data_IF_122321875317
#
_entry.id   IF_122321875317
#
_cell.length_a   1.000
_cell.length_b   1.000
_cell.length_c   1.000
_cell.angle_alpha   90.00
_cell.angle_beta   90.00
_cell.angle_gamma   90.00
#
_symmetry.space_group_name_H-M   'P 1'
#
loop_
_entity.id
_entity.type
_entity.pdbx_description
1 polymer ?
#
# COMPACT_ATOMS: atom_id res chain seq x y z
N UNK A 1 -25.45 40.18 -24.59
CA UNK A 1 -25.23 40.16 -26.29
C UNK A 1 -24.36 39.15 -26.90
N UNK A 2 -24.91 38.20 -27.80
CA UNK A 2 -24.39 36.71 -28.21
C UNK A 2 -23.23 37.76 -29.13
N UNK A 3 -23.41 38.42 -29.66
CA UNK A 3 -21.93 39.07 -30.35
C UNK A 3 -21.11 39.02 -29.30
N UNK A 4 -20.76 39.39 -28.42
CA UNK A 4 -20.15 39.56 -26.91
C UNK A 4 -19.24 37.88 -26.82
N UNK A 5 -20.19 36.74 -26.58
CA UNK A 5 -20.27 35.65 -26.60
C UNK A 5 -19.45 35.32 -27.76
N UNK A 6 -19.76 35.01 -28.67
CA UNK A 6 -19.47 34.55 -29.94
C UNK A 6 -17.79 35.82 -30.19
N UNK A 7 -17.27 36.62 -29.49
CA UNK A 7 -15.89 37.34 -29.89
C UNK A 7 -15.02 36.60 -28.37
N UNK A 8 -15.41 36.21 -27.34
CA UNK A 8 -15.14 35.38 -26.60
C UNK A 8 -14.73 34.26 -26.52
N UNK A 9 -15.68 33.73 -27.20
CA UNK A 9 -15.51 32.23 -27.47
C UNK A 9 -14.29 31.68 -28.87
N UNK A 10 -14.35 33.02 -29.85
CA UNK A 10 -13.55 33.06 -30.62
C UNK A 10 -11.71 33.25 -29.99
N UNK A 11 -11.79 34.46 -28.66
CA UNK A 11 -10.70 34.61 -27.93
C UNK A 11 -10.09 33.42 -27.04
N UNK A 12 -10.98 32.25 -26.68
CA UNK A 12 -10.41 31.22 -25.77
C UNK A 12 -10.26 29.97 -26.85
N UNK A 13 -11.20 29.33 -28.04
CA UNK A 13 -10.85 28.36 -28.19
C UNK A 13 -9.22 28.65 -29.60
N UNK A 14 -9.54 27.21 -29.41
CA UNK A 14 -7.47 26.97 -30.14
C UNK A 14 -7.75 27.16 -31.48
N UNK A 15 -8.75 27.16 -32.34
CA UNK A 15 -8.91 27.05 -33.69
C UNK A 15 -8.72 28.73 -33.94
N UNK A 16 -8.63 29.24 -33.30
CA UNK A 16 -8.73 30.91 -33.43
C UNK A 16 -8.01 31.77 -32.90
N UNK A 17 -6.73 30.51 -31.86
CA UNK A 17 -4.95 31.10 -31.33
C UNK A 17 -5.33 30.64 -29.51
N UNK A 18 -6.81 30.42 -29.23
CA UNK A 18 -6.40 30.32 -27.60
C UNK A 18 -5.91 29.07 -27.11
N UNK A 19 -6.33 28.77 -26.15
CA UNK A 19 -5.99 27.89 -25.37
C UNK A 19 -5.89 26.42 -25.82
N UNK A 20 -4.84 25.52 -25.59
CA UNK A 20 -5.29 24.23 -26.43
C UNK A 20 -6.20 23.59 -25.96
N UNK A 21 -6.55 22.61 -26.76
CA UNK A 21 -7.57 21.88 -26.02
C UNK A 21 -8.89 22.19 -25.49
N UNK A 22 -9.07 23.60 -26.14
CA UNK A 22 -10.33 24.15 -26.04
C UNK A 22 -11.16 24.54 -27.31
N UNK A 23 -12.34 23.56 -27.44
CA UNK A 23 -13.29 24.39 -28.64
C UNK A 23 -14.17 25.21 -27.98
N UNK A 24 -15.05 26.47 -28.92
CA UNK A 24 -15.73 27.11 -28.63
C UNK A 24 -16.97 27.62 -29.00
N UNK A 25 -18.10 28.27 -28.68
CA UNK A 25 -18.74 29.31 -29.70
C UNK A 25 -19.89 29.96 -28.67
N UNK A 26 -20.61 31.00 -29.60
CA UNK A 26 -21.32 31.71 -29.10
C UNK A 26 -22.77 31.73 -29.12
N UNK A 27 -23.55 31.43 -28.19
CA UNK A 27 -25.04 31.38 -28.54
C UNK A 27 -26.07 32.09 -27.79
N UNK A 28 -27.26 32.15 -28.26
CA UNK A 28 -28.47 32.42 -27.26
C UNK A 28 -29.04 31.55 -26.62
N UNK A 29 -28.95 31.25 -25.22
CA UNK A 29 -29.70 29.59 -24.42
C UNK A 29 -30.79 30.65 -23.39
N UNK A 30 -32.04 30.59 -23.42
CA UNK A 30 -32.95 31.01 -22.66
C UNK A 30 -33.02 33.06 -22.54
N UNK A 31 -32.77 32.99 -23.47
CA UNK A 31 -32.60 34.75 -23.48
C UNK A 31 -31.42 35.53 -22.74
N UNK A 32 -30.27 34.39 -22.64
CA UNK A 32 -29.25 34.90 -22.22
C UNK A 32 -27.95 34.21 -23.53
N UNK A 33 -26.75 35.52 -23.02
CA UNK A 33 -25.74 35.13 -24.26
C UNK A 33 -24.70 33.97 -23.41
N UNK A 34 -24.61 32.77 -24.04
CA UNK A 34 -23.79 31.97 -23.65
C UNK A 34 -22.46 31.88 -24.15
N UNK A 35 -21.26 31.11 -23.38
CA UNK A 35 -19.61 31.37 -24.08
C UNK A 35 -19.96 29.53 -24.01
N UNK A 36 -20.11 28.78 -25.12
CA UNK A 36 -20.42 27.22 -24.92
C UNK A 36 -18.95 26.75 -25.58
N UNK A 37 -18.46 25.67 -24.35
CA UNK A 37 -17.03 25.32 -24.77
C UNK A 37 -17.45 23.83 -24.58
N UNK A 38 -16.43 22.92 -25.36
CA UNK A 38 -16.17 21.41 -25.09
C UNK A 38 -14.19 21.61 -24.93
N UNK A 39 -14.10 21.38 -23.89
CA UNK A 39 -12.34 20.71 -23.33
C UNK A 39 -12.17 19.67 -23.23
N UNK A 40 -11.25 18.93 -24.50
CA UNK A 40 -11.14 18.25 -25.62
C UNK A 40 -9.60 17.43 -23.97
N UNK A 41 -9.58 18.29 -23.26
CA UNK A 41 -8.15 17.03 -22.26
C UNK A 41 -8.05 18.33 -21.40
N UNK A 42 -8.68 18.21 -20.48
CA UNK A 42 -9.17 19.08 -18.85
C UNK A 42 -7.90 18.68 -18.01
N UNK A 43 -6.84 17.81 -18.23
CA UNK A 43 -5.90 17.52 -17.38
C UNK A 43 -4.50 18.43 -18.11
N UNK A 44 -4.85 18.86 -19.28
CA UNK A 44 -3.44 19.92 -19.77
C UNK A 44 -4.35 20.73 -19.93
N UNK A 45 -5.90 21.44 -19.95
CA UNK A 45 -5.67 22.71 -19.98
C UNK A 45 -7.21 22.53 -19.13
N UNK A 46 -6.92 23.02 -17.35
CA UNK A 46 -7.78 22.86 -16.91
C UNK A 46 -9.04 23.52 -16.57
N UNK A 47 -10.31 23.12 -16.30
CA UNK A 47 -11.96 24.64 -16.14
C UNK A 47 -11.65 25.11 -15.86
N UNK A 48 -11.13 25.34 -14.66
CA UNK A 48 -11.07 26.96 -13.86
C UNK A 48 -10.09 27.73 -14.20
N UNK A 49 -8.80 27.07 -15.11
CA UNK A 49 -8.86 28.41 -15.55
C UNK A 49 -8.79 28.43 -17.20
N UNK A 50 -9.77 27.92 -17.89
CA UNK A 50 -10.52 28.24 -18.78
C UNK A 50 -11.95 29.27 -18.97
N UNK A 51 -12.42 29.00 -17.29
CA UNK A 51 -13.72 29.90 -16.69
C UNK A 51 -12.98 31.40 -16.06
N UNK A 52 -11.97 31.33 -15.77
CA UNK A 52 -11.29 32.55 -15.26
C UNK A 52 -10.44 33.65 -17.04
N UNK A 53 -10.41 32.87 -17.39
CA UNK A 53 -10.23 33.37 -18.81
C UNK A 53 -10.94 33.91 -19.85
N UNK A 54 -12.26 33.28 -19.83
CA UNK A 54 -13.69 33.57 -19.91
C UNK A 54 -14.25 35.00 -19.13
N UNK A 55 -14.00 35.27 -17.95
CA UNK A 55 -14.21 36.03 -17.27
C UNK A 55 -13.10 37.24 -17.49
N UNK A 56 -12.33 37.20 -17.12
CA UNK A 56 -11.26 38.17 -17.80
C UNK A 56 -11.84 38.97 -18.82
N UNK A 57 -11.85 38.24 -20.20
CA UNK A 57 -12.42 38.57 -21.92
C UNK A 57 -14.11 39.08 -22.15
N UNK A 58 -14.53 38.46 -20.93
CA UNK A 58 -15.84 39.17 -20.41
C UNK A 58 -15.26 40.61 -19.77
N UNK A 59 -14.63 40.94 -18.93
CA UNK A 59 -14.07 42.44 -18.56
C UNK A 59 -14.26 43.04 -19.18
N UNK A 60 -13.39 42.76 -20.31
CA UNK A 60 -12.83 43.71 -21.36
C UNK A 60 -14.33 44.32 -22.20
N UNK A 61 -15.24 43.45 -22.38
CA UNK A 61 -16.32 44.00 -22.54
C UNK A 61 -17.49 44.85 -21.89
N UNK A 62 -17.12 45.07 -20.68
CA UNK A 62 -18.32 45.56 -19.41
C UNK A 62 -19.14 44.44 -19.19
N UNK A 63 -18.89 43.37 -19.47
CA UNK A 63 -19.43 42.14 -19.06
C UNK A 63 -18.96 41.26 -17.71
N UNK A 64 -19.51 40.72 -17.14
CA UNK A 64 -19.70 38.95 -16.43
C UNK A 64 -20.84 38.34 -17.11
N UNK A 65 -19.92 37.27 -16.55
CA UNK A 65 -20.73 35.52 -16.02
C UNK A 65 -21.09 35.43 -15.08
N UNK A 66 -22.85 35.56 -15.02
CA UNK A 66 -23.59 35.36 -14.32
C UNK A 66 -23.63 34.15 -13.60
N UNK A 67 -23.27 32.98 -14.73
CA UNK A 67 -23.66 31.78 -14.28
C UNK A 67 -22.63 30.68 -14.90
N UNK A 68 -22.17 29.85 -14.73
CA UNK A 68 -22.12 28.64 -15.85
C UNK A 68 -22.87 27.04 -15.31
N UNK A 69 -22.65 26.13 -16.67
CA UNK A 69 -23.47 25.31 -16.44
C UNK A 69 -22.54 24.13 -17.11
N UNK A 70 -22.99 22.66 -16.52
CA UNK A 70 -22.04 21.57 -17.34
C UNK A 70 -23.22 21.13 -17.71
N UNK A 71 -22.71 20.61 -19.33
CA UNK A 71 -23.49 20.08 -19.63
C UNK A 71 -23.22 18.62 -20.42
N UNK A 72 -23.98 17.99 -19.45
CA UNK A 72 -23.53 16.39 -19.63
C UNK A 72 -23.11 15.91 -18.53
N UNK A 73 -22.14 14.40 -17.99
CA UNK A 73 -21.06 13.91 -16.78
C UNK A 73 -20.06 14.58 -17.16
N UNK A 74 -19.80 15.16 -15.92
CA UNK A 74 -17.99 15.55 -15.83
C UNK A 74 -16.94 14.61 -15.03
N UNK A 75 -15.86 14.41 -15.54
CA UNK A 75 -15.12 13.81 -14.58
C UNK A 75 -15.02 14.59 -13.15
N UNK A 76 -15.04 13.55 -12.09
CA UNK A 76 -14.61 13.87 -10.66
C UNK A 76 -13.17 15.07 -10.76
N UNK A 77 -12.46 14.13 -11.38
CA UNK A 77 -10.84 15.03 -11.00
C UNK A 77 -10.86 16.53 -11.74
N UNK A 78 -11.87 16.88 -12.80
CA UNK A 78 -12.26 18.43 -13.53
C UNK A 78 -12.88 19.07 -12.38
N UNK A 79 -13.30 19.12 -11.53
CA UNK A 79 -13.97 19.44 -10.36
C UNK A 79 -12.90 19.57 -9.22
N UNK A 80 -12.41 18.91 -8.68
CA UNK A 80 -11.15 18.63 -7.80
C UNK A 80 -10.20 19.45 -7.98
N UNK A 81 -9.34 19.29 -9.13
CA UNK A 81 -8.50 20.35 -9.51
C UNK A 81 -9.23 22.18 -9.90
N UNK A 82 -10.32 22.03 -10.04
CA UNK A 82 -11.49 23.63 -9.65
C UNK A 82 -11.15 23.72 -8.62
N UNK A 83 -11.57 22.90 -7.48
CA UNK A 83 -11.69 23.37 -5.73
C UNK A 83 -10.54 23.66 -5.39
N UNK A 84 -9.74 22.64 -5.57
CA UNK A 84 -7.81 23.14 -4.53
C UNK A 84 -7.33 24.43 -5.61
N UNK A 85 -8.32 24.87 -6.83
CA UNK A 85 -7.23 26.44 -7.56
C UNK A 85 -8.13 27.29 -6.78
N UNK A 86 -9.60 27.22 -6.75
CA UNK A 86 -10.11 28.45 -6.32
C UNK A 86 -10.27 28.30 -4.64
N UNK A 87 -10.16 27.28 -3.64
CA UNK A 87 -10.27 27.34 -2.45
C UNK A 87 -9.13 27.26 -1.62
N UNK A 88 -7.93 27.33 -2.31
CA UNK A 88 -6.63 27.09 -1.75
C UNK A 88 -6.29 27.12 -0.66
N UNK A 89 -6.89 25.79 -0.02
CA UNK A 89 -6.62 25.32 1.17
C UNK A 89 -5.27 24.83 1.72
N UNK A 90 -4.50 24.92 2.58
CA UNK A 90 -3.15 24.98 2.78
C UNK A 90 -3.20 23.14 2.60
N UNK A 91 -2.46 22.57 1.84
CA UNK A 91 -1.92 21.33 2.52
C UNK A 91 -3.08 20.27 1.47
N UNK A 92 -4.18 20.70 0.57
CA UNK A 92 -5.02 20.13 0.18
C UNK A 92 -4.97 19.92 -1.07
N UNK A 93 -5.19 18.21 -1.21
CA UNK A 93 -4.85 17.27 -2.02
C UNK A 93 -6.32 16.04 -2.29
N UNK A 94 -6.62 15.86 -3.18
CA UNK A 94 -7.63 14.70 -3.45
C UNK A 94 -8.26 14.06 -2.93
N UNK A 95 -6.84 13.52 -1.68
CA UNK A 95 -7.04 12.42 -0.79
C UNK A 95 -7.58 13.13 0.38
N UNK A 96 -7.66 14.02 0.72
CA UNK A 96 -8.76 14.52 2.03
C UNK A 96 -10.23 14.73 1.38
N UNK A 97 -10.84 14.50 0.84
CA UNK A 97 -12.14 14.23 -0.10
C UNK A 97 -12.50 13.04 0.65
N UNK A 98 -13.83 12.75 1.57
CA UNK A 98 -14.35 11.75 2.45
C UNK A 98 -15.03 10.54 1.54
N UNK A 99 -15.68 11.42 0.03
CA UNK A 99 -15.69 10.17 -0.59
C UNK A 99 -15.07 9.84 -1.57
N UNK A 100 -13.83 10.33 -1.42
CA UNK A 100 -12.60 9.97 -2.56
C UNK A 100 -11.70 8.49 -1.87
N UNK A 101 -11.99 8.54 -0.16
CA UNK A 101 -11.41 7.85 0.68
C UNK A 101 -12.25 6.57 0.67
N UNK A 102 -13.56 6.66 0.91
CA UNK A 102 -14.39 5.80 0.70
C UNK A 102 -14.58 4.73 -0.36
N UNK A 103 -14.80 5.59 -1.37
CA UNK A 103 -14.66 5.13 -2.78
C UNK A 103 -13.44 3.65 -3.08
N UNK A 104 -11.88 4.35 -2.41
CA UNK A 104 -10.93 3.78 -2.36
C UNK A 104 -11.30 2.55 -1.61
N UNK A 105 -11.23 2.30 -0.52
CA UNK A 105 -11.36 1.46 0.61
C UNK A 105 -12.34 0.43 0.14
N UNK A 106 -13.62 0.39 -0.39
CA UNK A 106 -14.52 0.43 -0.93
C UNK A 106 -14.36 -0.76 -2.41
N UNK A 107 -13.58 -0.34 -3.06
CA UNK A 107 -12.69 -0.30 -4.17
C UNK A 107 -11.72 -1.25 -4.39
N UNK A 108 -11.03 -1.99 -2.92
CA UNK A 108 -9.60 -2.30 -2.89
C UNK A 108 -8.57 -2.01 -3.45
N UNK A 109 -8.32 -0.75 -4.14
CA UNK A 109 -7.35 -0.46 -4.40
C UNK A 109 -6.99 0.95 -3.78
N UNK A 110 -5.42 -0.07 -3.03
CA UNK A 110 -4.14 0.79 -2.52
C UNK A 110 -4.43 1.75 -1.17
N UNK A 111 -4.04 1.58 -0.05
CA UNK A 111 -4.01 2.94 0.95
C UNK A 111 -3.80 4.02 0.45
N UNK A 112 -4.91 4.78 0.59
CA UNK A 112 -4.93 6.15 0.62
C UNK A 112 -3.69 6.96 0.58
N UNK A 113 -2.56 7.66 -0.10
CA UNK A 113 -1.47 8.45 0.15
C UNK A 113 -0.22 7.41 -0.25
N UNK A 114 -0.45 6.80 -0.92
CA UNK A 114 0.60 5.18 -1.72
C UNK A 114 1.04 4.45 -0.87
N UNK A 115 2.35 4.38 -1.27
CA UNK A 115 3.16 2.84 -0.64
C UNK A 115 3.50 3.46 0.97
N UNK A 116 4.00 4.36 0.83
CA UNK A 116 4.74 4.96 2.14
C UNK A 116 3.08 4.90 3.16
N UNK A 117 2.16 5.93 2.87
CA UNK A 117 1.15 5.82 3.72
C UNK A 117 0.69 4.04 4.36
N UNK A 118 0.98 3.50 3.60
CA UNK A 118 0.57 1.98 3.80
C UNK A 118 1.55 1.38 4.97
N UNK A 119 2.73 1.72 5.05
CA UNK A 119 4.38 1.06 5.94
C UNK A 119 4.33 2.12 6.92
N UNK A 120 3.98 3.45 6.86
CA UNK A 120 4.51 4.60 8.01
C UNK A 120 3.80 4.02 8.99
N UNK A 121 2.58 3.89 9.25
CA UNK A 121 2.07 3.46 10.69
C UNK A 121 2.96 2.12 11.71
N UNK A 122 3.30 0.93 10.44
CA UNK A 122 3.81 0.65 11.55
C UNK A 122 5.23 0.51 11.43
N UNK A 123 6.07 1.46 11.02
CA UNK A 123 7.70 2.28 11.21
C UNK A 123 7.59 3.11 12.17
N UNK A 124 6.42 3.85 12.55
CA UNK A 124 6.37 4.54 13.48
C UNK A 124 5.72 3.55 14.90
N UNK A 125 4.81 2.59 14.86
CA UNK A 125 4.96 1.95 16.03
C UNK A 125 6.09 1.21 16.35
N UNK A 126 6.76 0.81 15.49
CA UNK A 126 8.32 -0.05 15.93
C UNK A 126 9.12 1.45 16.40
N UNK A 127 9.17 2.44 16.35
CA UNK A 127 10.19 3.25 16.89
C UNK A 127 9.25 3.68 17.75
N UNK A 128 8.34 3.69 18.48
CA UNK A 128 7.33 4.15 19.65
C UNK A 128 7.95 3.29 20.79
N UNK A 129 7.80 4.31 22.73
CA UNK A 129 8.83 3.48 23.35
C UNK A 129 7.59 2.54 24.14
N UNK A 130 7.12 1.56 23.29
CA UNK A 130 6.14 0.80 23.80
C UNK A 130 6.79 -1.32 23.84
N UNK A 131 6.09 -1.63 24.48
CA UNK A 131 6.83 -3.00 24.81
C UNK A 131 6.37 -4.04 23.44
N UNK A 132 5.47 -3.52 22.07
CA UNK A 132 5.19 -4.08 21.20
C UNK A 132 4.16 -3.18 20.15
N UNK A 133 4.49 -3.46 19.03
CA UNK A 133 5.22 -3.93 18.33
C UNK A 133 6.87 -3.90 17.94
N UNK A 134 7.51 -5.06 17.63
CA UNK A 134 9.19 -5.22 18.67
C UNK A 134 10.15 -5.88 17.27
N UNK A 135 10.79 -6.59 17.63
CA UNK A 135 11.96 -7.47 16.98
C UNK A 135 11.62 -8.25 15.88
N UNK A 136 11.01 -9.18 16.75
CA UNK A 136 9.56 -10.53 16.35
C UNK A 136 8.42 -9.91 15.42
N UNK A 137 7.73 -8.79 15.39
CA UNK A 137 7.03 -8.44 14.34
C UNK A 137 7.91 -7.68 13.36
N UNK A 138 8.72 -7.39 13.44
CA UNK A 138 9.45 -6.68 12.26
C UNK A 138 10.34 -7.88 11.75
N UNK A 139 10.85 -8.93 12.12
CA UNK A 139 11.05 -10.02 11.54
C UNK A 139 10.10 -10.70 10.56
N UNK A 140 9.16 -10.98 11.32
CA UNK A 140 8.03 -11.09 10.49
C UNK A 140 7.36 -10.65 9.23
N UNK A 141 7.55 -9.48 9.43
CA UNK A 141 6.63 -8.16 8.31
C UNK A 141 8.16 -8.66 7.19
N UNK A 142 9.40 -8.59 7.37
CA UNK A 142 10.08 -8.62 6.80
C UNK A 142 10.56 -10.02 5.59
N UNK A 143 10.31 -11.13 5.68
CA UNK A 143 9.67 -12.56 5.37
C UNK A 143 8.63 -12.50 5.00
N UNK A 144 7.41 -11.48 5.41
CA UNK A 144 6.02 -11.34 4.23
C UNK A 144 6.77 -10.33 3.27
N UNK A 145 7.46 -9.37 3.11
CA UNK A 145 7.72 -8.40 2.00
C UNK A 145 8.71 -9.63 1.18
N UNK A 146 9.35 -10.81 1.55
CA UNK A 146 10.58 -11.18 1.06
C UNK A 146 9.66 -12.50 0.27
N UNK A 147 8.33 -12.80 0.56
CA UNK A 147 7.40 -13.64 0.23
C UNK A 147 6.22 -13.03 -0.76
N UNK A 148 6.25 -11.84 -0.57
CA UNK A 148 5.46 -11.35 -1.54
C UNK A 148 6.35 -10.76 -2.91
N UNK A 149 7.56 -10.81 -2.77
CA UNK A 149 8.77 -10.43 -3.66
C UNK A 149 8.95 -11.74 -4.60
N UNK A 150 8.86 -12.57 -4.57
CA UNK A 150 9.05 -14.11 -4.43
C UNK A 150 7.58 -14.16 -5.61
N UNK A 151 6.34 -14.12 -4.64
CA UNK A 151 5.00 -14.02 -5.63
C UNK A 151 5.09 -13.20 -6.55
N UNK A 152 5.47 -12.15 -6.63
CA UNK A 152 5.51 -11.40 -7.81
C UNK A 152 6.11 -11.66 -9.08
N UNK A 153 7.26 -12.13 -8.43
CA UNK A 153 8.27 -13.04 -9.56
C UNK A 153 7.93 -13.86 -10.37
N UNK A 154 7.36 -14.64 -9.85
CA UNK A 154 6.79 -16.38 -10.00
C UNK A 154 5.85 -15.72 -11.03
N UNK A 155 4.60 -14.93 -10.61
CA UNK A 155 3.18 -14.30 -11.31
C UNK A 155 3.60 -13.65 -12.66
N UNK A 156 4.49 -13.09 -12.64
CA UNK A 156 5.17 -12.21 -14.28
C UNK A 156 5.55 -13.35 -15.09
N UNK A 157 6.17 -14.41 -14.57
CA UNK A 157 7.34 -15.32 -15.41
C UNK A 157 5.94 -16.29 -15.45
N UNK A 158 5.16 -16.45 -15.09
CA UNK A 158 4.00 -17.71 -15.35
C UNK A 158 3.05 -16.95 -16.40
N UNK A 159 2.91 -17.77 -17.74
CA UNK A 159 1.95 -17.97 -18.84
C UNK A 159 2.65 -17.41 -19.84
N UNK A 160 4.05 -16.92 -19.47
CA UNK A 160 4.90 -16.14 -20.32
C UNK A 160 5.45 -17.68 -21.85
N UNK A 161 5.68 -17.80 -22.94
CA UNK A 161 5.89 -18.68 -23.39
C UNK A 161 7.52 -19.14 -23.15
N UNK A 162 8.53 -18.19 -23.31
CA UNK A 162 9.93 -18.55 -22.69
C UNK A 162 9.75 -19.17 -21.13
N UNK A 163 8.55 -19.27 -20.61
CA UNK A 163 8.99 -20.00 -19.28
C UNK A 163 7.61 -21.48 -19.29
N UNK A 164 7.27 -21.85 -20.31
CA UNK A 164 6.15 -22.42 -20.48
C UNK A 164 6.69 -24.20 -19.73
N UNK A 165 8.07 -24.24 -20.09
CA UNK A 165 8.17 -25.45 -19.15
C UNK A 165 7.99 -25.62 -17.68
N UNK A 166 7.98 -24.90 -16.89
CA UNK A 166 8.16 -24.23 -15.87
C UNK A 166 6.63 -23.78 -15.25
N UNK A 167 5.44 -24.03 -15.84
CA UNK A 167 4.21 -23.61 -15.54
C UNK A 167 3.81 -24.27 -14.15
N UNK A 168 3.87 -25.36 -13.91
CA UNK A 168 4.09 -26.03 -12.54
C UNK A 168 4.06 -25.34 -11.73
N UNK A 169 5.88 -25.48 -11.95
CA UNK A 169 6.81 -25.08 -10.70
C UNK A 169 6.40 -23.68 -10.22
N UNK A 170 6.10 -23.00 -11.22
CA UNK A 170 6.03 -21.65 -11.03
C UNK A 170 4.48 -21.17 -10.11
N UNK A 171 3.68 -22.15 -10.58
CA UNK A 171 2.37 -22.02 -9.90
C UNK A 171 2.02 -22.58 -8.58
N UNK A 172 2.78 -23.31 -8.24
CA UNK A 172 3.07 -24.06 -6.98
C UNK A 172 4.52 -23.21 -6.13
N UNK A 173 5.00 -22.75 -6.27
CA UNK A 173 5.55 -21.34 -5.73
C UNK A 173 4.55 -20.20 -5.72
N UNK A 174 3.46 -19.90 -6.58
CA UNK A 174 2.72 -18.98 -6.21
C UNK A 174 1.97 -19.63 -4.80
N UNK A 175 1.11 -20.03 -5.38
CA UNK A 175 0.45 -21.08 -3.97
C UNK A 175 0.96 -20.75 -2.82
N UNK A 176 2.12 -21.75 -2.86
CA UNK A 176 2.90 -21.76 -1.06
C UNK A 176 3.52 -20.84 -0.95
N UNK A 177 4.12 -19.77 -1.31
CA UNK A 177 4.15 -18.13 -1.00
C UNK A 177 3.38 -16.84 -0.51
N UNK A 178 2.38 -17.25 -1.28
CA UNK A 178 0.73 -16.91 -0.96
C UNK A 178 0.41 -17.46 0.73
N UNK A 179 0.72 -18.74 0.85
CA UNK A 179 0.34 -18.92 1.83
C UNK A 179 0.79 -18.66 3.10
N UNK A 180 2.33 -18.46 2.97
CA UNK A 180 3.55 -17.86 3.51
C UNK A 180 3.55 -16.79 4.13
N UNK A 181 3.03 -15.93 2.64
CA UNK A 181 3.08 -14.06 3.27
C UNK A 181 1.69 -14.23 4.16
N UNK A 182 0.45 -14.88 4.06
CA UNK A 182 -0.33 -14.65 5.11
C UNK A 182 -0.04 -15.02 6.30
N UNK A 183 0.60 -16.29 6.72
CA UNK A 183 0.99 -16.65 7.54
C UNK A 183 1.84 -15.92 8.59
N UNK A 184 2.75 -15.60 7.83
CA UNK A 184 3.46 -14.12 8.53
C UNK A 184 3.32 -12.96 8.35
N UNK A 185 2.30 -12.54 8.05
CA UNK A 185 1.48 -11.53 8.27
C UNK A 185 0.55 -11.81 9.72
N UNK A 186 -0.12 -12.84 9.92
CA UNK A 186 -0.83 -13.28 11.09
C UNK A 186 0.38 -13.09 12.35
N UNK A 187 1.43 -13.81 11.72
CA UNK A 187 2.84 -13.50 12.58
C UNK A 187 3.09 -12.09 13.38
N UNK A 188 2.41 -11.29 12.55
CA UNK A 188 3.06 -9.95 12.77
C UNK A 188 2.78 -9.14 14.20
N UNK A 189 1.16 -9.60 14.08
CA UNK A 189 0.41 -9.66 15.34
C UNK A 189 0.13 -10.08 16.48
N UNK A 190 0.73 -11.59 16.13
CA UNK A 190 0.96 -12.55 16.86
C UNK A 190 1.92 -12.52 17.98
N UNK A 191 2.80 -11.76 17.96
CA UNK A 191 4.22 -11.50 18.40
C UNK A 191 3.68 -10.51 19.86
N UNK A 192 2.82 -9.57 19.28
CA UNK A 192 2.53 -8.36 19.86
C UNK A 192 1.84 -9.19 20.96
N UNK A 193 0.52 -10.10 20.47
CA UNK A 193 -0.59 -10.95 21.22
C UNK A 193 0.24 -11.87 22.13
N UNK A 194 1.43 -12.64 21.76
CA UNK A 194 1.98 -13.14 22.56
C UNK A 194 2.47 -12.83 23.51
N UNK A 195 3.51 -11.48 23.69
CA UNK A 195 3.83 -10.63 24.37
C UNK A 195 2.72 -10.66 25.88
N UNK A 196 1.90 -10.16 25.59
CA UNK A 196 0.86 -9.56 26.28
C UNK A 196 -0.06 -10.82 26.99
N UNK A 197 0.58 -11.99 26.51
CA UNK A 197 -0.04 -13.37 26.80
C UNK A 197 0.53 -13.78 27.97
N UNK A 198 2.21 -13.46 27.73
CA UNK A 198 3.07 -13.66 28.66
C UNK A 198 2.94 -12.95 30.04
N UNK A 199 2.53 -11.96 30.16
CA UNK A 199 2.77 -10.69 30.60
C UNK A 199 1.56 -11.21 31.97
N UNK A 200 0.17 -11.59 30.99
CA UNK A 200 -0.80 -11.80 32.25
C UNK A 200 -0.51 -12.79 32.39
N UNK A 201 -0.18 -14.18 31.67
CA UNK A 201 0.21 -15.48 33.03
C UNK A 201 1.57 -14.80 34.00
N UNK A 202 2.02 -14.37 34.07
CA UNK A 202 3.24 -13.64 34.97
C UNK A 202 2.25 -13.33 36.42
N UNK A 203 1.08 -12.18 35.86
CA UNK A 203 -0.01 -11.69 37.14
C UNK A 203 -0.81 -12.67 37.70
N UNK A 204 -1.66 -13.63 36.55
CA UNK A 204 -2.13 -14.49 37.31
C UNK A 204 -1.67 -15.52 38.03
N UNK A 205 -0.47 -16.03 37.54
CA UNK A 205 0.50 -16.84 38.50
C UNK A 205 0.61 -16.30 40.09
N UNK A 206 0.57 -15.04 40.34
CA UNK A 206 0.57 -14.62 41.94
C UNK A 206 -0.41 -15.03 42.49
N UNK A 207 -1.74 -15.60 41.99
CA UNK A 207 -2.95 -15.59 42.46
C UNK A 207 -3.31 -17.32 42.23
N UNK A 208 -2.61 -18.09 41.68
CA UNK A 208 -3.08 -19.11 41.33
C UNK A 208 -2.17 -20.30 41.99
N UNK A 209 -2.80 -21.73 42.20
CA UNK A 209 -1.83 -23.02 42.63
C UNK A 209 -1.03 -23.32 41.69
N UNK A 210 -1.20 -22.91 40.75
CA UNK A 210 -0.79 -23.75 39.20
C UNK A 210 0.06 -22.71 38.71
N UNK A 211 0.36 -21.44 39.16
CA UNK A 211 0.72 -20.25 38.32
C UNK A 211 2.02 -20.78 37.88
N UNK A 212 3.10 -21.25 38.09
CA UNK A 212 4.24 -22.06 37.36
C UNK A 212 4.15 -22.67 36.16
N UNK A 213 2.51 -23.48 35.87
CA UNK A 213 2.84 -24.47 34.86
C UNK A 213 1.92 -22.98 34.21
N UNK A 214 1.04 -22.28 34.15
CA UNK A 214 0.39 -20.81 33.25
C UNK A 214 1.18 -20.27 32.74
N UNK A 215 2.64 -20.16 33.86
CA UNK A 215 3.89 -19.27 33.08
C UNK A 215 4.28 -20.12 31.78
N UNK A 216 5.07 -21.38 32.37
CA UNK A 216 5.74 -22.15 31.29
C UNK A 216 4.70 -22.30 30.22
N UNK A 217 3.19 -23.22 30.30
CA UNK A 217 2.67 -23.00 28.41
C UNK A 217 2.64 -21.28 27.82
N UNK A 218 2.48 -20.64 28.34
CA UNK A 218 2.49 -19.07 28.04
C UNK A 218 3.92 -18.80 27.52
N UNK A 219 5.09 -18.92 27.92
CA UNK A 219 6.34 -18.99 27.22
C UNK A 219 6.68 -20.16 26.04
N UNK A 220 6.25 -21.12 26.21
CA UNK A 220 6.23 -22.27 25.11
C UNK A 220 5.72 -21.53 23.86
N UNK A 221 4.11 -20.92 23.98
CA UNK A 221 3.36 -20.70 23.18
C UNK A 221 3.98 -19.49 22.29
N UNK A 222 4.78 -18.33 23.29
CA UNK A 222 5.50 -17.41 22.78
C UNK A 222 7.19 -17.55 22.21
N UNK A 223 7.58 -18.68 22.40
CA UNK A 223 8.36 -19.59 21.65
C UNK A 223 8.47 -19.76 20.46
N UNK A 224 7.55 -20.28 19.95
CA UNK A 224 6.56 -20.87 19.07
C UNK A 224 6.29 -20.25 18.02
N UNK A 225 6.30 -18.58 18.18
CA UNK A 225 5.90 -17.87 17.55
C UNK A 225 6.98 -17.36 16.50
N UNK A 226 7.95 -16.79 17.13
CA UNK A 226 9.16 -16.23 16.41
C UNK A 226 10.09 -17.99 15.28
N UNK A 227 9.69 -18.95 16.09
CA UNK A 227 10.28 -20.23 15.64
C UNK A 227 9.75 -20.39 14.10
N UNK A 228 8.39 -20.41 14.50
CA UNK A 228 7.70 -20.43 13.14
C UNK A 228 8.10 -18.99 12.21
N UNK A 229 8.25 -17.85 12.19
CA UNK A 229 8.72 -17.26 11.38
C UNK A 229 10.37 -17.39 10.92
N UNK A 230 11.09 -18.00 11.60
CA UNK A 230 12.09 -18.44 11.41
C UNK A 230 12.10 -19.44 10.44
N UNK A 231 11.30 -20.63 10.49
CA UNK A 231 11.14 -21.58 9.57
C UNK A 231 10.82 -20.83 8.29
N UNK A 232 9.23 -19.87 8.29
CA UNK A 232 8.69 -19.90 7.02
C UNK A 232 9.83 -18.61 6.31
N UNK A 233 10.71 -17.66 7.16
CA UNK A 233 12.01 -17.20 6.56
C UNK A 233 12.67 -17.78 5.56
N UNK A 234 12.94 -19.28 6.33
CA UNK A 234 14.19 -19.75 5.82
C UNK A 234 13.40 -20.35 4.36
N UNK A 235 12.53 -20.96 4.52
CA UNK A 235 10.83 -21.51 3.26
C UNK A 235 11.44 -20.11 1.85
N UNK A 236 11.20 -18.73 2.56
CA UNK A 236 10.93 -17.74 1.44
C UNK A 236 12.54 -17.58 0.80
N UNK A 237 13.79 -17.71 1.31
CA UNK A 237 14.90 -17.47 0.93
C UNK A 237 14.72 -19.26 -0.13
N UNK A 238 15.18 -20.26 0.25
CA UNK A 238 14.82 -21.33 -0.45
C UNK A 238 13.56 -21.40 -1.61
N UNK A 239 12.45 -20.93 -2.07
CA UNK A 239 11.85 -20.67 -2.87
C UNK A 239 12.39 -19.28 -3.60
N UNK A 240 12.98 -18.45 -3.12
CA UNK A 240 13.40 -17.41 -4.04
C UNK A 240 15.03 -17.95 -5.04
N UNK A 241 15.47 -18.58 -4.47
CA UNK A 241 16.68 -18.94 -4.84
C UNK A 241 16.02 -19.97 -6.13
N UNK A 242 15.36 -20.66 -5.86
CA UNK A 242 14.59 -22.19 -6.71
C UNK A 242 14.17 -21.17 -7.97
N UNK A 243 13.48 -20.00 -7.52
CA UNK A 243 12.81 -19.00 -8.77
C UNK A 243 13.96 -18.66 -9.90
N UNK A 244 15.35 -18.15 -9.07
CA UNK A 244 16.03 -17.67 -9.75
C UNK A 244 16.31 -18.19 -11.35
N UNK A 245 16.44 -19.14 -11.72
CA UNK A 245 16.45 -20.32 -12.93
C UNK A 245 15.58 -19.86 -13.77
N UNK A 246 14.36 -20.32 -13.34
CA UNK A 246 13.29 -20.51 -14.00
C UNK A 246 12.46 -19.29 -14.08
N UNK A 247 12.91 -17.98 -14.06
CA UNK A 247 12.10 -16.71 -14.05
C UNK A 247 12.79 -15.34 -14.39
N UNK A 248 12.37 -14.37 -14.77
CA UNK A 248 12.38 -13.35 -15.71
C UNK A 248 14.13 -12.47 -15.42
N UNK A 249 14.97 -12.59 -15.86
CA UNK A 249 16.51 -12.29 -15.56
C UNK A 249 16.42 -10.81 -15.21
N UNK A 250 15.59 -10.47 -15.89
CA UNK A 250 15.64 -8.64 -15.44
C UNK A 250 14.96 -8.18 -13.93
N UNK A 251 14.66 -9.54 -13.02
CA UNK A 251 13.88 -9.60 -12.01
C UNK A 251 14.91 -10.20 -11.16
N UNK A 252 16.15 -10.37 -11.32
CA UNK A 252 16.84 -10.84 -10.25
C UNK A 252 17.13 -9.84 -8.82
N UNK A 253 16.94 -8.77 -8.99
CA UNK A 253 17.38 -7.72 -7.89
C UNK A 253 15.95 -8.02 -6.76
N UNK A 254 14.66 -8.15 -7.05
CA UNK A 254 13.31 -8.80 -6.89
C UNK A 254 13.79 -10.07 -5.72
N UNK A 255 14.59 -11.16 -6.56
CA UNK A 255 14.62 -11.86 -5.60
C UNK A 255 16.03 -12.05 -4.93
N UNK A 256 16.69 -10.98 -5.19
CA UNK A 256 17.95 -11.16 -4.45
C UNK A 256 17.38 -9.88 -2.72
N UNK A 257 16.93 -9.14 -3.22
CA UNK A 257 15.94 -8.51 -2.09
C UNK A 257 15.09 -9.79 -1.36
N UNK A 258 14.40 -10.67 -1.62
CA UNK A 258 13.73 -11.49 -1.05
C UNK A 258 14.07 -12.50 -0.48
N UNK A 259 15.89 -12.74 -0.47
CA UNK A 259 16.83 -13.94 0.45
C UNK A 259 17.13 -12.66 1.36
N UNK A 260 17.73 -11.89 1.02
CA UNK A 260 18.31 -10.28 1.85
C UNK A 260 17.34 -10.51 3.11
N UNK A 261 15.75 -10.05 2.76
CA UNK A 261 14.47 -10.09 3.90
C UNK A 261 14.86 -11.23 4.25
N UNK A 262 14.83 -12.77 4.11
CA UNK A 262 14.58 -13.48 4.54
C UNK A 262 15.46 -13.82 5.33
N UNK A 263 17.11 -13.28 5.07
CA UNK A 263 18.23 -13.89 6.34
C UNK A 263 17.86 -12.83 7.48
N UNK A 264 17.78 -11.64 6.96
CA UNK A 264 17.21 -10.54 8.23
C UNK A 264 16.31 -11.12 9.10
N UNK A 265 15.23 -11.30 8.62
CA UNK A 265 13.88 -12.20 9.64
C UNK A 265 14.59 -13.50 10.34
N UNK A 266 15.43 -14.24 9.59
CA UNK A 266 15.54 -15.52 10.05
C UNK A 266 16.51 -14.71 11.01
N UNK A 267 17.62 -13.85 11.32
CA UNK A 267 18.03 -13.57 12.01
C UNK A 267 17.86 -13.09 13.43
N UNK A 268 16.88 -12.14 13.15
CA UNK A 268 15.93 -11.25 14.16
C UNK A 268 14.77 -12.72 14.86
N UNK A 269 14.05 -13.23 14.22
CA UNK A 269 13.46 -14.24 14.99
C UNK A 269 14.04 -14.96 15.44
N UNK A 270 15.05 -16.00 15.21
CA UNK A 270 16.18 -16.48 15.95
C UNK A 270 16.83 -16.08 17.15
N UNK A 271 17.02 -14.68 17.55
CA UNK A 271 17.60 -13.70 18.77
C UNK A 271 16.07 -13.74 19.59
N UNK A 272 14.68 -13.66 18.95
CA UNK A 272 13.69 -13.49 20.18
C UNK A 272 13.51 -14.90 20.14
N UNK A 273 13.70 -16.27 19.47
CA UNK A 273 13.62 -17.55 19.95
C UNK A 273 14.56 -17.68 21.46
N UNK A 274 15.72 -17.06 21.28
CA UNK A 274 17.02 -17.53 22.29
C UNK A 274 16.67 -17.03 23.57
N UNK A 275 16.01 -15.30 23.70
CA UNK A 275 15.52 -14.84 24.58
C UNK A 275 14.83 -15.44 25.18
N UNK A 276 13.68 -16.16 24.45
CA UNK A 276 12.55 -16.71 25.13
C UNK A 276 12.84 -17.68 26.09
N UNK A 277 13.87 -18.63 25.09
CA UNK A 277 14.83 -19.96 25.69
C UNK A 277 15.18 -19.67 27.04
N UNK A 278 15.94 -18.63 27.37
CA UNK A 278 16.66 -18.08 28.71
C UNK A 278 15.60 -18.20 29.27
N UNK A 279 14.62 -17.64 29.44
CA UNK A 279 13.35 -18.03 30.47
C UNK A 279 12.70 -19.06 31.01
N UNK A 280 12.67 -20.31 30.01
CA UNK A 280 11.86 -21.32 30.15
C UNK A 280 13.59 -22.27 31.05
N UNK A 281 12.91 -23.15 31.92
CA UNK A 281 13.54 -24.39 32.79
C UNK A 281 12.93 -25.43 32.07
N UNK A 282 12.22 -25.90 31.06
CA UNK A 282 12.14 -27.09 30.50
C UNK A 282 13.17 -27.35 29.53
N UNK A 283 14.26 -28.05 30.25
CA UNK A 283 15.42 -28.67 29.48
C UNK A 283 15.44 -29.53 27.92
N UNK A 284 14.27 -29.77 28.42
CA UNK A 284 13.70 -31.00 26.75
C UNK A 284 13.16 -30.24 25.84
N UNK A 285 12.57 -28.93 26.07
CA UNK A 285 11.95 -28.28 25.15
C UNK A 285 12.89 -27.47 24.71
N UNK A 286 13.69 -26.89 25.24
CA UNK A 286 14.63 -25.88 25.15
C UNK A 286 16.25 -26.57 24.16
N UNK A 287 16.58 -27.97 24.02
CA UNK A 287 16.85 -28.34 23.44
C UNK A 287 16.84 -29.33 22.11
N UNK A 288 15.35 -29.31 22.17
CA UNK A 288 14.38 -29.60 21.15
C UNK A 288 14.63 -28.56 19.84
N UNK A 289 13.79 -27.08 20.99
CA UNK A 289 13.73 -26.13 19.69
C UNK A 289 15.18 -25.35 19.42
N UNK A 290 16.41 -25.64 20.34
CA UNK A 290 17.62 -25.08 20.03
C UNK A 290 17.96 -26.08 18.60
N UNK A 291 17.83 -27.30 18.67
CA UNK A 291 17.94 -28.11 17.67
C UNK A 291 17.51 -27.80 16.59
N UNK A 292 16.17 -27.35 16.32
CA UNK A 292 15.21 -26.85 15.30
C UNK A 292 16.21 -25.55 14.67
N UNK A 293 16.03 -24.30 15.42
CA UNK A 293 16.83 -23.24 15.30
C UNK A 293 18.29 -23.16 14.55
N UNK A 294 19.10 -24.29 14.98
CA UNK A 294 20.47 -24.32 14.68
C UNK A 294 20.17 -25.06 13.05
N UNK A 295 19.09 -25.99 12.90
CA UNK A 295 18.98 -26.37 11.58
C UNK A 295 18.02 -25.44 10.47
N UNK A 296 18.16 -24.31 10.88
CA UNK A 296 17.33 -23.32 10.24
C UNK A 296 18.69 -22.29 9.62
N UNK A 297 19.88 -22.67 10.62
CA UNK A 297 20.73 -21.97 9.68
C UNK A 297 21.53 -22.23 8.59
N UNK A 298 21.39 -23.09 8.60
CA UNK A 298 22.32 -23.90 7.61
C UNK A 298 21.62 -24.12 6.24
#
# INVERSE_FOLDING_TARGET
>A
DVDIAKKIAKAVRFSSGGMRYVKGAGFLVRGLAQVSMNLTDFEQTPIHRVFELVKREASRYGVQPISSEIVGLIPKKALEQAAEWFLQVENFDSSLILENRLAAVMGGKMAVGGLRAGVEPFIEQLAAPTAAPGGGSAAAASAAMGAGLATMVASMSRGKKAYAAYERELSDAIARMSQVREELKAAIDLDAESFNTVMKAYKQAKDAPDGESLIKAALKQATNVPLSVAQRAREVMTVAELLGPITNPNMKSDLTTAVALGRAALEGALANVEINLESIKDQGFVADTRHKAEALRT
#
